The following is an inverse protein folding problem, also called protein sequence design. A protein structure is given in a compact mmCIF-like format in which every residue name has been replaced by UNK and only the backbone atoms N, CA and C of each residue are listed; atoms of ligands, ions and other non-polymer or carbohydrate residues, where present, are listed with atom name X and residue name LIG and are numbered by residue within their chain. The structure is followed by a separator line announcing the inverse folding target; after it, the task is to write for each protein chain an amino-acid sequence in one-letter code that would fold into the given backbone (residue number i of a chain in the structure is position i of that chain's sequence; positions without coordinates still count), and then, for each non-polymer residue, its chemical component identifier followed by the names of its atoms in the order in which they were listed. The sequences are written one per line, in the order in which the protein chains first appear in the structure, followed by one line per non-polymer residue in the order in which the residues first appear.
data_IF_775023898790
#
_entry.id   IF_775023898790
#
_cell.length_a   1.000
_cell.length_b   1.000
_cell.length_c   1.000
_cell.angle_alpha   90.00
_cell.angle_beta   90.00
_cell.angle_gamma   90.00
#
_symmetry.space_group_name_H-M   'P 1'
#
loop_
_entity.id
_entity.type
_entity.pdbx_description
1 polymer ?
#
# COMPACT_ATOMS: atom_id res chain seq x y z
N UNK A 1 12.43 0.67 -19.75
CA UNK A 1 11.65 0.48 -18.49
C UNK A 1 10.09 1.78 -18.88
N UNK A 2 9.35 1.55 -19.18
CA UNK A 2 8.14 2.69 -19.16
C UNK A 2 7.58 2.75 -17.59
N UNK A 3 7.60 4.06 -17.30
CA UNK A 3 6.69 3.85 -15.87
C UNK A 3 5.99 5.01 -16.32
N UNK A 4 4.23 4.73 -16.17
CA UNK A 4 3.43 5.81 -16.32
C UNK A 4 2.36 6.40 -14.84
N UNK A 5 2.37 7.13 -14.71
CA UNK A 5 2.00 7.94 -13.86
C UNK A 5 1.15 8.28 -14.01
N UNK A 6 -1.00 8.38 -13.09
CA UNK A 6 -1.82 9.06 -13.56
C UNK A 6 -2.41 9.07 -12.17
N UNK A 7 -3.85 9.52 -12.17
CA UNK A 7 -4.57 9.81 -11.01
C UNK A 7 -5.87 9.27 -11.38
N UNK A 8 -6.75 8.24 -11.03
CA UNK A 8 -7.51 7.78 -10.62
C UNK A 8 -9.12 8.69 -10.51
N UNK A 9 -9.87 8.45 -11.28
CA UNK A 9 -10.82 9.08 -10.50
C UNK A 9 -12.03 8.52 -9.27
N UNK A 10 -12.73 9.52 -8.56
CA UNK A 10 -13.22 9.04 -6.97
C UNK A 10 -13.34 7.46 -7.03
N UNK A 11 -12.74 6.80 -6.30
CA UNK A 11 -12.99 5.20 -5.84
C UNK A 11 -14.38 5.05 -5.18
N UNK A 12 -15.03 4.06 -6.19
CA UNK A 12 -15.76 2.66 -5.18
C UNK A 12 -15.71 2.45 -4.72
N UNK A 13 -15.70 2.33 -3.19
CA UNK A 13 -15.51 0.94 -1.87
C UNK A 13 -16.61 0.23 -2.16
N UNK A 14 -15.97 -1.30 -2.81
CA UNK A 14 -17.00 -2.26 -2.50
C UNK A 14 -16.84 -2.83 -1.10
N UNK A 15 -18.39 -3.75 -0.63
CA UNK A 15 -17.98 -4.34 0.23
C UNK A 15 -17.70 -5.53 -0.02
N UNK A 16 -16.41 -5.94 1.18
CA UNK A 16 -15.72 -7.61 1.40
C UNK A 16 -16.15 -8.63 0.65
N UNK A 17 -15.42 -9.54 -0.20
CA UNK A 17 -16.31 -10.68 -0.76
C UNK A 17 -16.08 -11.78 0.64
N UNK A 18 -17.41 -12.59 0.64
CA UNK A 18 -16.49 -14.17 0.97
C UNK A 18 -15.56 -14.52 1.07
N UNK A 19 -14.87 -14.23 -0.05
CA UNK A 19 -13.44 -14.98 -0.64
C UNK A 19 -11.95 -13.58 -0.65
N UNK A 20 -12.56 -12.90 0.13
CA UNK A 20 -11.72 -11.11 0.07
C UNK A 20 -11.46 -10.67 -1.18
N UNK A 21 -11.45 -11.42 -1.95
CA UNK A 21 -10.66 -11.43 -3.30
C UNK A 21 -11.48 -11.98 -4.24
N UNK A 22 -12.34 -11.54 -5.74
CA UNK A 22 -13.37 -12.11 -6.00
C UNK A 22 -12.98 -12.87 -7.14
N UNK A 23 -11.68 -12.51 -7.70
CA UNK A 23 -10.44 -13.41 -8.41
C UNK A 23 -9.30 -13.54 -7.89
N UNK A 24 -8.55 -14.42 -7.56
CA UNK A 24 -7.37 -13.83 -6.89
C UNK A 24 -6.09 -14.14 -8.00
N UNK A 25 -6.67 -14.62 -9.26
CA UNK A 25 -5.70 -15.16 -10.18
C UNK A 25 -6.06 -13.96 -11.31
N UNK A 26 -6.52 -13.13 -11.58
CA UNK A 26 -6.70 -11.87 -11.97
C UNK A 26 -6.68 -10.57 -11.25
N UNK A 27 -7.58 -10.33 -10.26
CA UNK A 27 -7.96 -9.20 -9.31
C UNK A 27 -6.45 -8.67 -8.96
N UNK A 28 -6.58 -7.34 -9.39
CA UNK A 28 -5.71 -6.75 -8.41
C UNK A 28 -6.60 -5.57 -7.20
N UNK A 29 -6.20 -6.37 -6.08
CA UNK A 29 -7.48 -5.93 -4.54
C UNK A 29 -6.65 -4.67 -3.95
N UNK A 30 -6.84 -3.68 -3.88
CA UNK A 30 -6.86 -2.50 -3.08
C UNK A 30 -7.41 -2.38 -1.98
N UNK A 31 -7.53 -3.02 -0.70
CA UNK A 31 -8.35 -2.66 0.64
C UNK A 31 -8.13 -1.27 1.57
N UNK A 32 -8.80 -0.95 1.91
CA UNK A 32 -8.89 0.34 3.20
C UNK A 32 -9.57 -0.44 4.39
N UNK A 33 -8.90 -0.33 5.24
CA UNK A 33 -9.37 -0.46 6.56
C UNK A 33 -9.10 0.50 7.73
N UNK A 34 -10.31 1.08 8.34
CA UNK A 34 -10.39 1.84 9.46
C UNK A 34 -9.72 1.73 10.60
N UNK A 35 -8.62 1.74 10.87
CA UNK A 35 -8.19 1.80 12.69
C UNK A 35 -9.27 2.25 13.42
N UNK A 36 -9.51 3.02 14.01
CA UNK A 36 -10.49 4.06 14.73
C UNK A 36 -11.37 2.88 14.82
N UNK A 37 -12.41 2.21 13.82
CA UNK A 37 -13.15 1.26 14.05
C UNK A 37 -13.27 -0.05 14.41
N UNK A 38 -11.90 -0.21 14.13
CA UNK A 38 -11.39 -1.36 14.30
C UNK A 38 -10.41 -1.61 16.39
N UNK A 39 -10.65 -0.44 16.39
CA UNK A 39 -9.67 -0.54 18.20
C UNK A 39 -10.52 -0.98 19.20
N UNK A 40 -11.48 -0.73 19.39
CA UNK A 40 -12.23 -1.68 20.27
C UNK A 40 -12.12 -3.26 20.16
N UNK A 41 -12.25 -3.96 19.04
CA UNK A 41 -11.76 -4.96 18.26
C UNK A 41 -10.18 -5.79 18.63
N UNK A 42 -9.26 -5.08 18.86
CA UNK A 42 -8.06 -5.51 19.28
C UNK A 42 -7.78 -6.60 20.21
N UNK A 43 -8.43 -6.61 20.96
CA UNK A 43 -8.35 -7.85 22.32
C UNK A 43 -9.42 -9.15 21.37
N UNK A 44 -9.94 -9.33 20.56
CA UNK A 44 -10.16 -10.53 19.74
C UNK A 44 -9.48 -10.85 18.56
N UNK A 45 -8.66 -9.54 17.65
CA UNK A 45 -7.92 -10.26 16.77
C UNK A 45 -6.52 -10.48 17.09
N UNK A 46 -6.42 -10.72 18.66
CA UNK A 46 -4.90 -11.14 18.89
C UNK A 46 -4.88 -12.47 18.48
N UNK A 47 -6.15 -13.57 18.51
CA UNK A 47 -5.51 -14.97 18.14
C UNK A 47 -5.47 -14.88 16.69
N UNK A 48 -5.32 -14.09 15.67
CA UNK A 48 -5.51 -14.12 14.39
C UNK A 48 -3.57 -13.68 14.10
N UNK A 49 -3.29 -13.58 15.26
CA UNK A 49 -1.70 -13.44 15.09
C UNK A 49 -0.62 -14.27 15.43
N UNK A 50 0.58 -14.64 14.96
CA UNK A 50 1.42 -15.38 15.80
C UNK A 50 2.15 -14.87 17.14
N UNK A 51 2.32 -15.90 18.04
CA UNK A 51 2.40 -15.44 18.76
C UNK A 51 4.00 -14.44 19.14
N UNK A 52 4.71 -14.51 18.18
CA UNK A 52 5.81 -13.12 17.69
C UNK A 52 5.26 -12.02 17.41
N UNK A 53 4.42 -11.84 16.64
CA UNK A 53 3.68 -10.82 16.38
C UNK A 53 2.83 -10.60 17.60
N UNK A 54 2.08 -10.91 18.04
CA UNK A 54 1.46 -10.66 19.53
C UNK A 54 2.85 -10.00 20.46
N UNK A 55 3.82 -11.05 20.62
CA UNK A 55 4.73 -10.18 21.76
C UNK A 55 5.56 -9.13 20.87
N UNK A 56 5.88 -8.85 19.87
CA UNK A 56 6.05 -7.30 18.94
C UNK A 56 4.99 -6.84 19.50
N UNK A 57 3.68 -6.49 19.48
CA UNK A 57 2.56 -5.61 19.12
C UNK A 57 2.92 -5.40 20.41
N UNK A 58 2.86 -6.19 21.81
CA UNK A 58 3.45 -5.31 23.44
C UNK A 58 4.42 -4.65 23.44
N UNK A 59 5.61 -4.54 22.42
CA UNK A 59 6.72 -3.70 22.83
C UNK A 59 6.13 -2.10 22.27
N UNK A 60 5.06 -1.88 21.42
CA UNK A 60 4.94 -0.44 21.32
C UNK A 60 4.15 0.04 22.47
N UNK A 61 5.18 1.67 23.05
CA UNK A 61 4.37 1.72 24.18
C UNK A 61 3.15 3.22 24.00
N UNK A 62 2.84 3.09 23.09
CA UNK A 62 1.92 4.32 22.20
C UNK A 62 0.21 3.41 22.02
N UNK A 63 -0.56 3.63 22.37
CA UNK A 63 -1.82 3.16 22.56
C UNK A 63 -1.89 2.80 21.32
N UNK A 64 -1.85 4.37 20.17
CA UNK A 64 -2.32 4.35 18.54
C UNK A 64 -1.29 3.36 17.84
N UNK A 65 -0.09 3.05 18.58
CA UNK A 65 0.57 2.55 17.43
C UNK A 65 0.55 0.66 17.94
N UNK A 66 0.19 0.29 19.07
CA UNK A 66 -0.49 -0.73 19.30
C UNK A 66 -1.75 -1.48 18.42
N UNK A 67 -2.56 -0.15 18.63
CA UNK A 67 -4.10 -0.88 18.08
C UNK A 67 -3.31 -0.82 16.23
N UNK A 68 -2.66 0.00 16.00
CA UNK A 68 -2.23 0.16 14.52
C UNK A 68 -1.75 -1.01 14.03
N UNK A 69 -0.54 -1.47 14.72
CA UNK A 69 -0.26 -2.80 14.10
C UNK A 69 -0.70 -3.98 14.47
N UNK A 70 -2.00 -3.90 15.45
CA UNK A 70 -2.46 -5.25 15.69
C UNK A 70 -3.58 -5.34 14.60
N UNK A 71 -4.54 -3.94 13.79
CA UNK A 71 -5.70 -3.96 13.64
C UNK A 71 -4.85 -4.35 11.89
N UNK A 72 -3.64 -3.55 11.71
CA UNK A 72 -2.52 -3.86 10.12
C UNK A 72 -2.64 -5.43 9.90
N UNK A 73 -1.84 -5.85 10.94
CA UNK A 73 -1.29 -7.46 10.99
C UNK A 73 -2.89 -8.15 10.65
N UNK A 74 -3.74 -8.21 11.85
CA UNK A 74 -5.04 -9.03 11.83
C UNK A 74 -5.64 -9.06 10.12
N UNK A 75 -6.06 -7.87 9.90
CA UNK A 75 -6.54 -7.55 8.79
C UNK A 75 -5.91 -8.25 7.35
N UNK A 76 -4.74 -7.92 6.93
CA UNK A 76 -3.64 -8.84 6.25
C UNK A 76 -3.68 -10.29 6.50
N UNK A 77 -3.45 -10.87 7.60
CA UNK A 77 -4.01 -12.26 7.73
C UNK A 77 -5.39 -12.86 7.67
N UNK A 78 -6.26 -11.85 7.77
CA UNK A 78 -7.66 -12.20 7.59
C UNK A 78 -7.73 -12.22 6.06
N UNK A 79 -7.47 -10.89 5.02
CA UNK A 79 -7.57 -11.50 3.92
C UNK A 79 -6.14 -12.39 2.84
N UNK A 80 -5.79 -12.54 3.46
CA UNK A 80 -4.48 -13.49 2.64
C UNK A 80 -5.13 -14.85 3.42
N UNK A 81 -5.47 -15.19 4.35
CA UNK A 81 -6.01 -16.60 4.65
C UNK A 81 -7.34 -16.98 4.07
N UNK A 82 -8.62 -15.76 3.74
CA UNK A 82 -9.67 -15.84 2.65
C UNK A 82 -9.22 -16.20 1.53
N UNK A 83 -8.10 -15.44 1.06
CA UNK A 83 -7.57 -15.96 -0.24
C UNK A 83 -7.27 -17.50 -0.50
N UNK A 84 -6.58 -17.84 0.70
CA UNK A 84 -5.41 -18.90 0.87
C UNK A 84 -6.19 -20.39 1.12
N UNK A 85 -7.83 -19.88 1.62
CA UNK A 85 -8.32 -20.92 2.07
C UNK A 85 -7.78 -21.79 3.73
N UNK A 86 -6.97 -20.86 3.83
CA UNK A 86 -5.65 -20.86 5.39
C UNK A 86 -6.36 -19.89 6.44
N UNK A 87 -5.88 -21.11 7.75
CA UNK A 87 -6.30 -20.14 9.33
C UNK A 87 -5.39 -19.21 9.20
N UNK A 88 -5.58 -17.89 9.43
CA UNK A 88 -4.74 -16.62 9.46
C UNK A 88 -3.65 -16.97 10.56
N UNK A 89 -3.78 -17.43 11.75
CA UNK A 89 -2.51 -17.42 12.14
C UNK A 89 -1.65 -18.65 11.76
N UNK A 90 -1.61 -19.49 10.88
CA UNK A 90 -0.92 -20.68 10.33
C UNK A 90 0.11 -20.03 8.76
N UNK A 91 -0.37 -18.61 8.62
CA UNK A 91 0.45 -18.52 7.65
C UNK A 91 1.72 -17.91 7.92
N UNK A 92 2.84 -18.37 6.78
CA UNK A 92 4.04 -18.09 7.03
C UNK A 92 4.34 -16.90 6.58
N UNK A 93 5.17 -15.72 6.94
CA UNK A 93 5.80 -14.55 6.24
C UNK A 93 7.07 -14.44 6.49
N UNK A 94 7.31 -14.61 5.27
CA UNK A 94 9.52 -14.61 5.50
C UNK A 94 9.71 -13.18 4.69
N UNK A 95 11.32 -12.99 5.06
CA UNK A 95 11.73 -11.82 3.96
C UNK A 95 12.21 -12.02 2.86
N UNK A 96 11.55 -11.50 1.66
CA UNK A 96 12.34 -11.56 0.39
C UNK A 96 13.44 -10.64 0.01
N UNK A 97 13.64 -10.15 -1.20
CA UNK A 97 14.39 -9.34 -1.25
C UNK A 97 14.57 -7.93 -0.95
N UNK A 98 15.49 -7.24 -0.41
CA UNK A 98 15.60 -5.87 0.16
C UNK A 98 14.44 -6.04 1.32
N UNK A 99 14.39 -7.27 2.11
CA UNK A 99 13.21 -7.17 2.71
C UNK A 99 11.64 -7.06 2.66
N UNK A 100 11.32 -7.04 1.77
CA UNK A 100 10.06 -7.18 1.02
C UNK A 100 9.38 -8.28 1.59
N UNK A 101 8.03 -7.81 2.17
CA UNK A 101 7.39 -9.63 2.90
C UNK A 101 6.86 -10.57 1.90
N UNK A 102 6.98 -11.54 1.79
CA UNK A 102 6.59 -12.54 1.14
C UNK A 102 5.59 -13.64 1.84
N UNK A 103 5.00 -14.58 1.24
CA UNK A 103 4.59 -15.90 1.70
C UNK A 103 5.38 -16.56 1.16
N UNK A 104 5.89 -17.31 2.27
CA UNK A 104 6.40 -18.86 2.27
C UNK A 104 5.63 -19.25 1.28
N UNK A 105 4.63 -19.76 1.16
CA UNK A 105 4.31 -21.47 0.83
C UNK A 105 3.49 -20.78 -0.69
N UNK A 106 2.80 -19.35 -1.07
CA UNK A 106 2.54 -19.26 -2.21
C UNK A 106 2.97 -17.99 -2.92
N UNK A 107 4.33 -18.08 -3.30
CA UNK A 107 5.37 -17.52 -4.25
C UNK A 107 4.78 -16.44 -5.45
N UNK A 108 3.66 -16.93 -6.10
CA UNK A 108 2.90 -16.41 -7.24
C UNK A 108 2.07 -15.02 -6.63
N UNK A 109 1.82 -15.00 -5.05
CA UNK A 109 0.52 -13.67 -4.65
C UNK A 109 1.30 -12.81 -4.01
N UNK A 110 1.18 -11.33 -4.17
CA UNK A 110 2.05 -10.35 -3.76
C UNK A 110 1.25 -9.68 -2.69
N UNK A 111 1.79 -9.30 -2.40
CA UNK A 111 0.91 -8.19 -1.41
C UNK A 111 1.87 -7.00 -0.87
N UNK A 112 1.10 -5.54 -0.74
CA UNK A 112 1.65 -4.80 0.14
C UNK A 112 1.01 -4.13 1.50
N UNK A 113 1.25 -3.78 2.51
CA UNK A 113 1.17 -2.62 3.12
C UNK A 113 0.86 -1.59 3.15
N UNK A 114 0.55 -0.33 3.37
CA UNK A 114 1.23 0.90 3.80
C UNK A 114 0.05 1.28 4.46
N UNK A 115 0.38 2.38 5.86
CA UNK A 115 -0.62 2.91 6.80
C UNK A 115 -0.34 4.01 7.30
N UNK A 116 -1.10 4.92 7.23
CA UNK A 116 -0.75 6.40 7.68
C UNK A 116 -2.19 7.06 8.61
N UNK A 117 -1.67 7.96 9.65
CA UNK A 117 -2.82 8.37 10.62
C UNK A 117 -3.97 6.99 11.03
N UNK A 118 -4.82 7.02 10.56
CA UNK A 118 -6.15 6.39 10.63
C UNK A 118 -6.59 5.00 9.84
N UNK A 119 -5.87 4.97 9.03
CA UNK A 119 -5.88 4.01 7.74
C UNK A 119 -5.02 3.16 7.61
N UNK A 120 -5.34 2.00 7.06
CA UNK A 120 -4.54 0.78 6.35
C UNK A 120 -4.87 0.82 5.14
N UNK A 121 -3.84 0.63 4.44
CA UNK A 121 -3.94 0.25 3.18
C UNK A 121 -3.04 -1.24 2.88
N UNK A 122 -4.36 -2.38 1.60
CA UNK A 122 -3.82 -3.74 2.06
C UNK A 122 -3.44 -3.74 0.76
N UNK A 123 -2.70 -3.74 -0.74
CA UNK A 123 -2.63 -4.66 -1.82
C UNK A 123 -2.74 -6.17 -2.36
N UNK A 124 -3.34 -6.92 -2.56
CA UNK A 124 -3.02 -8.15 -2.74
C UNK A 124 -3.43 -8.35 -4.22
N UNK A 125 -2.16 -9.01 -4.79
CA UNK A 125 -2.47 -9.65 -6.38
C UNK A 125 -1.55 -10.67 -6.59
N UNK A 126 -1.99 -11.24 -8.04
CA UNK A 126 -1.02 -12.28 -8.81
C UNK A 126 0.24 -12.17 -9.34
N UNK A 127 0.63 -10.43 -9.86
CA UNK A 127 2.13 -9.79 -10.08
C UNK A 127 2.43 -8.84 -9.05
N UNK A 128 3.80 -8.12 -9.03
CA UNK A 128 3.99 -7.47 -7.92
C UNK A 128 3.50 -6.44 -7.63
N UNK A 129 3.20 -5.98 -6.97
CA UNK A 129 2.21 -5.06 -6.76
C UNK A 129 3.29 -3.94 -5.01
N UNK A 130 2.86 -2.39 -5.31
CA UNK A 130 2.98 -1.83 -4.05
C UNK A 130 1.99 -0.74 -3.61
N UNK A 131 1.52 -0.58 -2.56
CA UNK A 131 0.55 0.56 -1.98
C UNK A 131 1.15 1.24 -1.39
N UNK A 132 0.77 2.95 -1.18
CA UNK A 132 1.16 3.69 -0.27
C UNK A 132 0.15 4.99 -0.01
N UNK A 133 -0.20 5.24 1.51
CA UNK A 133 -0.69 6.31 1.92
C UNK A 133 -0.60 6.98 2.58
N UNK A 134 -0.63 8.58 2.51
CA UNK A 134 -0.64 9.79 3.57
C UNK A 134 -1.02 10.45 3.82
N UNK A 135 -1.41 10.85 5.39
CA UNK A 135 -2.40 11.74 5.93
C UNK A 135 -1.72 13.12 5.61
N UNK A 136 -2.56 13.99 4.53
CA UNK A 136 -2.12 15.28 4.03
C UNK A 136 -2.50 16.19 5.10
N UNK A 137 -1.36 16.45 5.86
CA UNK A 137 -0.44 17.68 6.38
C UNK A 137 -0.83 18.84 5.90
N UNK A 138 -1.53 20.38 5.76
CA UNK A 138 -1.37 21.19 4.75
C UNK A 138 0.18 21.98 5.11
N UNK A 139 0.62 22.01 6.50
CA UNK A 139 1.56 22.56 7.27
C UNK A 139 2.72 22.11 7.79
N UNK A 140 2.74 20.69 6.72
CA UNK A 140 4.01 19.69 6.91
C UNK A 140 5.01 20.34 6.26
N UNK A 141 6.27 20.76 6.92
CA UNK A 141 7.37 21.24 6.13
C UNK A 141 8.77 20.70 5.39
N UNK A 142 8.07 20.41 4.39
CA UNK A 142 7.91 18.96 3.26
C UNK A 142 9.75 19.87 2.27
N UNK A 143 10.02 21.17 2.08
CA UNK A 143 10.61 21.93 1.93
C UNK A 143 12.44 21.14 1.95
N UNK A 144 12.13 20.64 2.95
CA UNK A 144 14.22 20.17 3.68
C UNK A 144 14.13 18.88 2.70
N UNK A 145 12.52 17.84 2.41
CA UNK A 145 13.15 16.77 1.45
C UNK A 145 13.48 16.67 0.56
N UNK A 146 12.88 18.09 -0.49
CA UNK A 146 12.75 18.78 -1.78
C UNK A 146 13.73 18.46 -2.87
N UNK A 147 14.88 18.80 -2.18
CA UNK A 147 15.84 18.70 -3.05
C UNK A 147 16.72 17.16 -3.23
N UNK A 148 16.45 16.57 -1.71
CA UNK A 148 17.08 14.62 -1.32
C UNK A 148 16.49 13.58 -2.42
N UNK A 149 14.59 14.24 -2.53
CA UNK A 149 13.58 13.20 -3.17
C UNK A 149 13.11 13.39 -4.76
N UNK A 150 13.41 14.68 -5.01
CA UNK A 150 12.07 14.88 -5.53
C UNK A 150 13.23 16.29 -7.01
N UNK A 151 13.40 15.54 -8.51
CA UNK A 151 13.54 15.81 -9.76
C UNK A 151 13.16 17.40 -9.30
N UNK A 152 14.03 18.36 -10.25
CA UNK A 152 13.93 19.47 -10.55
C UNK A 152 12.13 20.02 -11.52
N UNK A 153 11.79 19.17 -12.78
CA UNK A 153 10.66 19.19 -12.54
C UNK A 153 9.49 19.06 -11.75
N UNK A 154 9.86 18.06 -10.47
CA UNK A 154 8.73 17.73 -9.45
C UNK A 154 9.02 18.56 -8.31
N UNK A 155 10.24 19.45 -8.22
CA UNK A 155 9.95 20.59 -7.13
C UNK A 155 9.19 21.69 -7.73
N UNK A 156 9.46 22.36 -9.09
CA UNK A 156 8.79 23.08 -9.56
C UNK A 156 7.42 23.03 -9.53
N UNK A 157 6.92 21.59 -9.98
CA UNK A 157 5.66 21.25 -10.03
C UNK A 157 4.84 21.42 -8.84
N UNK A 158 5.22 20.97 -7.24
CA UNK A 158 5.04 21.10 -5.86
C UNK A 158 5.02 22.40 -5.71
N UNK A 159 6.37 23.41 -5.61
CA UNK A 159 6.30 24.77 -5.51
C UNK A 159 4.83 25.42 -6.28
N UNK A 160 4.58 25.45 -7.50
CA UNK A 160 3.92 26.20 -8.09
C UNK A 160 2.09 25.70 -8.36
N UNK A 161 2.19 24.33 -7.37
CA UNK A 161 0.94 24.24 -7.04
C UNK A 161 -0.29 24.98 -6.24
N UNK A 162 -1.22 25.19 -6.90
CA UNK A 162 -2.54 25.81 -5.55
C UNK A 162 -2.18 25.60 -4.23
N UNK A 163 -2.27 24.06 -4.00
CA UNK A 163 -1.54 23.52 -2.80
C UNK A 163 -0.73 22.93 -2.90
N UNK A 164 0.31 23.21 -2.37
CA UNK A 164 1.92 22.46 -2.61
C UNK A 164 1.90 21.06 -1.95
N UNK A 165 1.25 21.16 -0.38
CA UNK A 165 1.52 19.92 0.60
C UNK A 165 0.73 19.12 -0.58
N UNK A 166 -0.06 19.16 -0.80
CA UNK A 166 -1.10 18.31 -1.61
C UNK A 166 -0.27 17.38 -2.77
N UNK A 167 -0.29 18.46 -3.65
CA UNK A 167 1.23 18.27 -4.63
C UNK A 167 2.32 17.02 -3.94
N UNK A 168 2.87 17.44 -3.36
CA UNK A 168 4.25 17.16 -2.39
C UNK A 168 3.41 15.55 -2.03
N UNK A 169 2.51 15.19 -1.60
CA UNK A 169 2.05 13.91 -0.54
C UNK A 169 1.23 13.05 -2.03
N UNK A 170 0.83 13.82 -3.34
CA UNK A 170 0.91 12.68 -4.58
C UNK A 170 2.02 12.43 -4.76
N UNK A 171 3.02 13.34 -5.27
CA UNK A 171 4.06 12.69 -5.71
C UNK A 171 4.89 11.50 -4.54
N UNK A 172 5.27 12.30 -3.64
CA UNK A 172 5.81 11.31 -2.58
C UNK A 172 4.91 9.58 -2.53
N UNK A 173 4.03 9.68 -2.42
CA UNK A 173 2.98 8.43 -2.50
C UNK A 173 3.60 7.48 -3.65
N UNK A 174 3.51 8.40 -4.64
CA UNK A 174 3.79 7.81 -6.29
C UNK A 174 5.16 7.06 -6.52
N UNK A 175 6.30 7.35 -5.43
CA UNK A 175 7.53 6.94 -5.05
C UNK A 175 7.12 5.88 -4.49
N UNK A 176 6.75 5.94 -3.28
CA UNK A 176 7.00 5.01 -2.14
C UNK A 176 6.22 3.73 -3.05
N UNK A 177 4.69 4.36 -3.40
CA UNK A 177 3.91 2.77 -4.03
C UNK A 177 5.04 2.10 -5.24
N UNK A 178 5.56 2.77 -5.92
CA UNK A 178 6.63 2.19 -6.99
C UNK A 178 8.27 1.81 -6.22
N UNK A 179 8.55 1.85 -5.37
CA UNK A 179 9.78 1.47 -4.70
C UNK A 179 9.47 0.25 -4.13
N UNK A 180 7.97 -0.07 -3.27
CA UNK A 180 7.78 -0.89 -2.73
C UNK A 180 7.14 -2.09 -3.53
N UNK A 181 6.70 -1.91 -5.02
CA UNK A 181 6.41 -2.92 -5.86
C UNK A 181 7.59 -3.17 -6.50
N UNK A 182 8.69 -2.37 -7.11
CA UNK A 182 10.24 -2.91 -7.63
C UNK A 182 10.84 -3.42 -6.66
N UNK A 183 10.47 -3.44 -5.09
CA UNK A 183 11.12 -4.17 -4.28
C UNK A 183 12.81 -3.34 -4.22
N UNK A 184 12.71 -2.54 -4.39
CA UNK A 184 14.47 -1.95 -4.63
C UNK A 184 14.82 -0.78 -2.64
N UNK A 185 13.39 -0.93 -2.20
CA UNK A 185 13.57 -0.23 -0.94
C UNK A 185 14.41 0.95 -0.31
N UNK A 186 15.25 0.97 0.61
CA UNK A 186 15.74 2.18 1.00
C UNK A 186 16.94 2.42 0.28
N UNK A 187 17.70 1.36 -0.45
CA UNK A 187 18.68 1.64 -1.61
C UNK A 187 17.94 2.97 -2.93
N UNK A 188 16.67 2.77 -2.70
CA UNK A 188 16.45 3.56 -3.98
C UNK A 188 16.56 5.11 -4.00
N UNK A 189 17.29 5.55 -5.27
CA UNK A 189 17.25 7.17 -4.89
C UNK A 189 16.07 7.96 -5.64
N UNK A 190 15.16 8.01 -4.53
CA UNK A 190 13.84 8.59 -4.93
C UNK A 190 13.72 9.85 -5.52
N UNK A 191 15.27 10.59 -5.93
CA UNK A 191 15.43 11.59 -7.01
C UNK A 191 15.02 11.54 -8.26
N UNK A 192 15.49 10.29 -8.58
CA UNK A 192 15.04 9.76 -10.12
C UNK A 192 14.36 8.99 -10.07
N UNK A 193 13.46 8.41 -9.38
CA UNK A 193 12.19 7.90 -9.52
C UNK A 193 11.06 9.00 -9.79
N UNK A 194 10.63 8.85 -10.89
CA UNK A 194 9.51 9.81 -11.45
C UNK A 194 7.95 9.67 -11.10
N UNK A 195 7.79 10.93 -11.06
CA UNK A 195 6.46 10.85 -10.13
C UNK A 195 5.15 12.07 -11.12
N UNK A 196 5.88 12.85 -11.32
CA UNK A 196 4.59 13.49 -12.32
C UNK A 196 3.96 12.66 -13.53
N UNK A 197 2.69 13.03 -13.46
CA UNK A 197 1.47 12.76 -14.88
C UNK A 197 2.35 12.39 -16.16
N UNK A 198 1.70 11.32 -16.36
CA UNK A 198 2.08 10.62 -18.00
C UNK A 198 3.30 9.57 -17.95
N UNK A 199 3.70 9.40 -18.98
CA UNK A 199 4.41 8.28 -18.99
C UNK A 199 6.04 9.02 -19.02
N UNK A 200 6.99 7.83 -18.50
CA UNK A 200 8.30 8.45 -17.94
C UNK A 200 9.14 7.42 -18.84
N UNK A 201 9.93 7.65 -18.98
CA UNK A 201 11.44 6.73 -19.03
C UNK A 201 12.66 6.73 -18.00
N UNK A 202 11.97 5.13 -17.38
CA UNK A 202 13.19 5.17 -16.26
C UNK A 202 13.86 3.59 -16.50
N UNK A 203 14.88 4.06 -16.15
CA UNK A 203 16.40 3.11 -15.90
C UNK A 203 16.54 2.49 -14.95
N UNK A 204 15.86 0.96 -14.73
CA UNK A 204 16.42 0.54 -13.69
C UNK A 204 17.53 0.28 -13.25
N UNK A 205 18.13 0.12 -11.76
CA UNK A 205 19.09 0.50 -11.04
C UNK A 205 19.19 -1.31 -10.90
N UNK A 206 18.27 -2.19 -11.43
CA UNK A 206 18.58 -3.74 -11.45
C UNK A 206 17.53 -4.23 -12.46
N UNK A 207 17.77 -5.15 -12.69
CA UNK A 207 17.16 -5.96 -13.32
C UNK A 207 15.80 -6.42 -13.42
N UNK A 208 14.87 -5.75 -13.88
CA UNK A 208 13.48 -5.73 -13.73
C UNK A 208 12.67 -6.72 -14.52
N UNK A 209 11.87 -8.48 -14.11
CA UNK A 209 11.26 -9.02 -14.94
C UNK A 209 10.12 -8.36 -15.25
N UNK A 210 9.68 -6.89 -14.75
CA UNK A 210 8.92 -6.27 -15.27
C UNK A 210 9.22 -5.13 -16.19
N UNK A 211 8.83 -5.27 -17.52
CA UNK A 211 9.17 -4.11 -18.35
C UNK A 211 8.95 -2.79 -18.00
N UNK A 212 7.24 -2.71 -18.03
CA UNK A 212 6.46 -1.65 -17.36
C UNK A 212 5.67 -1.69 -16.72
N UNK A 213 5.03 -0.34 -16.13
CA UNK A 213 4.37 -0.44 -14.70
C UNK A 213 3.54 0.95 -15.15
N UNK A 214 2.92 1.04 -14.06
CA UNK A 214 1.90 2.09 -13.71
C UNK A 214 1.71 2.66 -12.33
N UNK A 215 1.15 3.78 -12.37
CA UNK A 215 1.13 4.42 -10.93
C UNK A 215 -0.06 5.02 -10.80
N UNK A 216 -0.87 4.60 -10.19
CA UNK A 216 -2.66 5.31 -9.72
C UNK A 216 -2.39 5.80 -8.48
N UNK A 217 -2.49 7.22 -8.35
CA UNK A 217 -2.73 8.05 -7.53
C UNK A 217 -4.49 7.96 -7.23
N UNK A 218 -4.88 7.58 -5.87
CA UNK A 218 -6.40 7.96 -5.46
C UNK A 218 -6.38 8.44 -4.69
N UNK A 219 -7.46 8.81 -4.03
CA UNK A 219 -7.91 9.41 -3.00
C UNK A 219 -8.48 8.31 -2.21
N UNK A 220 -7.99 8.09 -1.14
CA UNK A 220 -8.66 6.67 0.03
C UNK A 220 -9.71 7.20 0.84
N UNK A 221 -9.43 8.18 1.41
CA UNK A 221 -10.14 8.83 2.67
C UNK A 221 -10.39 10.61 2.39
N UNK A 222 -10.93 11.27 3.13
CA UNK A 222 -10.70 12.80 2.96
C UNK A 222 -9.49 13.30 3.78
N UNK A 223 -8.80 14.26 3.18
CA UNK A 223 -7.39 14.52 4.01
C UNK A 223 -6.39 13.07 3.89
N UNK A 224 -6.55 12.13 3.02
CA UNK A 224 -5.68 11.54 2.38
C UNK A 224 -5.13 11.21 1.17
N UNK A 225 -4.10 10.99 0.71
CA UNK A 225 -3.26 10.46 -0.59
C UNK A 225 -3.01 9.36 -0.16
N UNK A 226 -3.19 8.77 -1.41
CA UNK A 226 -2.79 6.80 -1.57
C UNK A 226 -2.09 7.29 -3.33
N UNK A 227 -1.15 6.15 -3.38
CA UNK A 227 -1.04 5.11 -4.77
C UNK A 227 -0.80 3.67 -4.78
N UNK A 228 -1.05 3.40 -6.04
CA UNK A 228 -0.91 2.02 -5.94
C UNK A 228 0.06 1.41 -7.42
N UNK A 229 1.13 1.05 -7.00
CA UNK A 229 1.90 0.48 -8.44
C UNK A 229 1.85 -1.03 -8.81
N UNK A 230 1.64 -1.15 -9.86
CA UNK A 230 1.65 -2.52 -10.85
C UNK A 230 2.28 -2.38 -11.83
N UNK A 231 2.84 -3.78 -12.63
CA UNK A 231 2.62 -4.10 -14.19
C UNK A 231 1.77 -3.54 -15.11
N UNK A 232 2.14 -2.60 -15.89
CA UNK A 232 1.47 -2.72 -17.19
C UNK A 232 0.61 -3.36 -18.12
N UNK A 233 0.87 -4.81 -17.90
CA UNK A 233 0.54 -5.74 -18.43
C UNK A 233 -1.31 -6.17 -18.07
N UNK A 234 -0.85 -5.56 -16.92
CA UNK A 234 -2.33 -5.90 -15.56
C UNK A 234 -3.13 -4.38 -16.39
N UNK A 235 -4.48 -5.19 -16.89
CA UNK A 235 -5.98 -3.84 -17.33
C UNK A 235 -6.18 -2.88 -16.48
N UNK A 236 -6.79 -1.84 -16.36
CA UNK A 236 -7.06 -0.86 -15.13
C UNK A 236 -8.45 -1.45 -14.70
N UNK A 237 -8.88 -2.42 -15.77
CA UNK A 237 -10.11 -3.12 -15.73
C UNK A 237 -10.16 -4.20 -14.39
N UNK A 238 -8.77 -4.53 -14.44
CA UNK A 238 -8.60 -5.71 -13.04
C UNK A 238 -8.34 -5.02 -11.54
N UNK A 239 -8.35 -3.64 -11.00
CA UNK A 239 -8.01 -2.97 -10.10
C UNK A 239 -9.46 -2.71 -9.52
N UNK A 240 -9.17 -2.83 -8.56
CA UNK A 240 -10.64 -3.20 -7.33
C UNK A 240 -10.11 -2.60 -5.89
N UNK A 241 -11.48 -2.26 -5.39
CA UNK A 241 -11.25 -1.86 -4.17
C UNK A 241 -12.17 -1.53 -3.30
N UNK A 242 -11.33 -2.16 -2.32
CA UNK A 242 -12.58 -2.87 -1.19
C UNK A 242 -12.45 -2.35 0.48
N UNK A 243 -13.76 -1.97 0.68
CA UNK A 243 -13.90 -1.42 2.27
C UNK A 243 -14.08 -2.69 3.23
N UNK A 244 -12.83 -2.77 4.32
CA UNK A 244 -13.14 -3.72 5.10
C UNK A 244 -13.68 -2.86 6.43
N UNK A 245 -14.67 -2.71 6.72
CA UNK A 245 -15.34 -1.52 7.56
C UNK A 245 -15.10 -2.39 9.16
N UNK A 246 -15.44 -3.66 9.15
CA UNK A 246 -15.12 -4.48 10.53
C UNK A 246 -14.54 -5.85 10.38
N UNK A 247 -13.99 -6.14 11.04
CA UNK A 247 -12.52 -7.00 11.33
C UNK A 247 -13.14 -8.20 11.82
N UNK A 248 -14.18 -8.08 12.65
CA UNK A 248 -14.85 -9.03 13.21
C UNK A 248 -15.91 -9.73 12.55
N UNK A 249 -16.82 -9.43 11.92
CA UNK A 249 -17.76 -9.53 11.05
C UNK A 249 -17.23 -10.56 9.43
N UNK A 250 -17.46 -11.49 9.31
CA UNK A 250 -17.59 -11.36 7.78
C UNK A 250 -18.67 -11.06 7.43
N UNK A 251 -18.27 -9.87 6.15
CA UNK A 251 -19.63 -8.89 5.47
C UNK A 251 -21.11 -9.94 5.63
N UNK A 252 -22.06 -9.58 5.83
CA UNK A 252 -23.29 -10.57 6.05
C UNK A 252 -23.16 -10.74 4.14
#
# INVERSE_FOLDING_TARGET
MQLTCHTLPPIRWLALPASAVANPGAEIAVYRVPIAENQGHAPHLLPLLTAAEQQRARRYHAAADYHRFIISRAALRRLLGACLGQPPAGLEFVAGPHKKPLLATVPHLHYNVAHSGNWVLIAIAPVEIGVDIEKTDPDFPFQGILADSFSLPEQAFIRQHPAPATAFYQLWTRKEAFVKATAQGIEADFSQVPALAGPHQWAATHPSPVADWVVSSFAPAEGYTAAVAYPAAVAASQLRFYEVADLLHRGQ
#
